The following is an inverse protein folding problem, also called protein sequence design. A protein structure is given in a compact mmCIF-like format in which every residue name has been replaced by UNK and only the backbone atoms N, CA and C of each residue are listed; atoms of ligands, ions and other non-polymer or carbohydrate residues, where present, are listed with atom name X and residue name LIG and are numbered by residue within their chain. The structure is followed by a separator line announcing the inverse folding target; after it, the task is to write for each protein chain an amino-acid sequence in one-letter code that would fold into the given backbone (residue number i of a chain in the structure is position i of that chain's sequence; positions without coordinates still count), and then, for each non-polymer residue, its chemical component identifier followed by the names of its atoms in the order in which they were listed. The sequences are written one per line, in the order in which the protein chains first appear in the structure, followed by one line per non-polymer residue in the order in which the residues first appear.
data_IF_190545295760
#
_entry.id   IF_190545295760
#
_cell.length_a   1.000
_cell.length_b   1.000
_cell.length_c   1.000
_cell.angle_alpha   90.00
_cell.angle_beta   90.00
_cell.angle_gamma   90.00
#
_symmetry.space_group_name_H-M   'P 1'
#
loop_
_entity.id
_entity.type
_entity.pdbx_description
1 polymer ?
#
# COMPACT_ATOMS: atom_id res chain seq x y z
N UNK A 1 23.11 30.29 -32.23
CA UNK A 1 21.82 30.41 -31.97
C UNK A 1 21.57 29.40 -30.32
N UNK A 2 22.58 30.53 -29.76
CA UNK A 2 22.22 30.24 -28.47
C UNK A 2 22.27 31.40 -27.22
N UNK A 3 21.76 31.76 -26.23
CA UNK A 3 21.07 33.02 -25.55
C UNK A 3 19.96 33.42 -26.53
N UNK A 4 18.84 33.08 -25.69
CA UNK A 4 17.51 33.95 -25.32
C UNK A 4 16.36 33.25 -24.48
N UNK A 5 16.78 32.92 -23.36
CA UNK A 5 15.41 32.37 -22.21
C UNK A 5 15.97 32.58 -20.90
N UNK A 6 16.69 33.64 -20.51
CA UNK A 6 16.86 33.99 -19.22
C UNK A 6 17.04 35.52 -18.71
N UNK A 7 15.87 36.57 -18.87
CA UNK A 7 15.15 37.44 -18.61
C UNK A 7 13.84 37.83 -18.20
N UNK A 8 12.60 37.03 -17.59
CA UNK A 8 11.49 37.27 -17.61
C UNK A 8 11.04 36.18 -15.64
N UNK A 9 11.83 36.71 -14.77
CA UNK A 9 11.08 36.55 -13.52
C UNK A 9 12.39 37.07 -12.31
N UNK A 10 11.96 38.75 -12.38
CA UNK A 10 12.84 39.14 -11.04
C UNK A 10 12.66 40.61 -11.20
N UNK A 11 11.61 41.10 -10.72
CA UNK A 11 11.39 42.61 -10.26
C UNK A 11 9.98 43.38 -11.15
N UNK A 12 9.06 44.07 -10.60
CA UNK A 12 9.11 44.83 -9.07
C UNK A 12 8.79 45.09 -8.18
N UNK A 13 8.90 44.74 -6.78
CA UNK A 13 8.54 45.72 -5.79
C UNK A 13 9.08 46.33 -4.38
N UNK A 14 9.84 47.60 -5.40
CA UNK A 14 10.65 48.75 -4.35
C UNK A 14 10.35 50.13 -4.85
N UNK A 15 9.21 50.37 -4.77
CA UNK A 15 8.79 51.62 -4.60
C UNK A 15 7.97 52.25 -2.97
N UNK A 16 8.50 52.32 -2.16
CA UNK A 16 7.79 53.39 -1.38
C UNK A 16 8.75 53.92 0.18
N UNK A 17 8.88 55.72 -0.26
CA UNK A 17 10.01 56.01 0.45
C UNK A 17 8.78 55.93 2.17
N UNK A 18 9.90 55.53 3.05
CA UNK A 18 9.27 56.02 4.27
C UNK A 18 10.62 56.18 5.44
N UNK A 19 11.62 57.10 5.45
CA UNK A 19 12.43 57.28 6.19
C UNK A 19 12.09 57.02 7.84
N UNK A 20 12.55 56.45 8.40
CA UNK A 20 13.08 56.40 10.25
C UNK A 20 13.66 55.37 10.89
N UNK A 21 15.04 55.75 11.35
CA UNK A 21 15.43 54.79 12.24
C UNK A 21 16.07 53.80 12.29
N UNK A 22 17.74 53.80 11.67
CA UNK A 22 18.57 52.49 11.63
C UNK A 22 19.30 52.22 12.95
N UNK A 23 18.74 53.09 14.16
CA UNK A 23 19.49 53.23 15.79
C UNK A 23 18.97 52.26 16.40
N UNK A 24 17.52 51.80 16.37
CA UNK A 24 16.94 50.75 17.35
C UNK A 24 17.16 49.63 17.39
N UNK A 25 17.37 49.00 16.12
CA UNK A 25 17.67 47.49 15.80
C UNK A 25 18.88 46.88 16.21
N UNK A 26 19.69 47.69 17.03
CA UNK A 26 21.35 47.05 17.38
C UNK A 26 21.25 46.61 19.11
N UNK A 27 19.72 47.61 19.43
CA UNK A 27 20.08 47.30 20.82
C UNK A 27 19.16 46.24 21.35
N UNK A 28 18.64 45.09 20.49
CA UNK A 28 17.66 44.20 21.08
C UNK A 28 18.43 42.73 20.73
N UNK A 29 19.45 42.61 20.26
CA UNK A 29 20.27 41.46 19.89
C UNK A 29 21.37 41.47 20.79
N UNK A 30 21.91 42.43 21.86
CA UNK A 30 22.87 42.08 22.70
C UNK A 30 22.39 41.99 24.33
N UNK A 31 21.42 41.07 24.86
CA UNK A 31 21.39 40.89 26.25
C UNK A 31 21.89 39.27 26.62
N UNK A 32 22.65 39.25 27.29
CA UNK A 32 22.89 37.78 27.90
C UNK A 32 21.71 37.48 28.80
N UNK A 33 21.50 36.18 27.81
CA UNK A 33 20.07 35.47 28.90
C UNK A 33 20.58 34.60 30.17
N UNK A 34 20.12 35.07 31.49
CA UNK A 34 20.66 34.44 32.55
C UNK A 34 19.96 33.17 32.54
N UNK A 35 20.40 32.36 32.51
CA UNK A 35 20.01 30.76 33.26
C UNK A 35 20.10 30.89 34.59
N UNK A 36 18.56 30.81 35.42
CA UNK A 36 18.95 30.28 36.94
C UNK A 36 17.93 29.60 36.93
N UNK A 37 18.10 28.12 36.60
CA UNK A 37 17.29 26.60 36.83
C UNK A 37 17.98 26.07 37.87
N UNK A 38 17.45 26.23 39.46
CA UNK A 38 17.81 25.06 40.45
C UNK A 38 18.01 23.91 40.20
N UNK A 39 18.92 23.30 40.28
CA UNK A 39 19.47 21.93 39.79
C UNK A 39 18.79 21.43 41.63
N UNK A 40 17.43 20.57 41.30
CA UNK A 40 17.43 19.39 42.58
C UNK A 40 17.94 18.26 42.57
N UNK A 41 19.18 17.92 43.11
CA UNK A 41 19.72 16.71 43.61
C UNK A 41 18.69 15.85 44.24
N UNK A 42 18.65 14.99 43.21
CA UNK A 42 17.63 13.67 43.92
C UNK A 42 18.83 12.23 43.77
N UNK A 43 19.30 12.23 45.26
CA UNK A 43 20.71 11.82 45.53
C UNK A 43 20.04 9.50 44.69
N UNK A 44 20.96 8.81 44.21
CA UNK A 44 20.65 7.73 43.31
C UNK A 44 20.54 6.22 44.23
N UNK A 45 19.28 5.89 45.12
CA UNK A 45 19.39 4.80 45.92
C UNK A 45 19.86 3.94 44.68
N UNK A 46 21.01 3.35 45.93
CA UNK A 46 21.81 1.63 45.36
C UNK A 46 20.96 0.55 44.97
N UNK A 47 20.03 0.46 43.94
CA UNK A 47 19.33 -1.37 43.84
C UNK A 47 20.53 -1.56 42.94
N UNK A 48 20.99 -3.04 43.62
CA UNK A 48 22.18 -4.36 43.10
C UNK A 48 20.98 -4.72 42.41
N UNK A 49 20.89 -4.52 41.35
CA UNK A 49 20.55 -4.99 39.79
C UNK A 49 21.96 -6.31 40.10
N UNK A 50 21.40 -7.64 40.57
CA UNK A 50 22.27 -9.16 40.12
C UNK A 50 22.16 -8.88 38.90
N UNK A 51 23.34 -8.98 38.10
CA UNK A 51 23.43 -9.63 36.21
C UNK A 51 23.01 -10.90 36.21
N UNK A 52 21.45 -11.41 35.80
CA UNK A 52 21.69 -12.45 35.49
C UNK A 52 22.27 -12.68 34.49
N UNK A 53 23.65 -13.85 33.97
CA UNK A 53 23.77 -13.82 32.85
C UNK A 53 22.49 -14.26 31.69
N UNK A 54 21.84 -13.43 30.99
CA UNK A 54 21.41 -13.89 29.93
C UNK A 54 21.82 -15.23 28.66
N UNK A 55 21.86 -16.15 29.01
CA UNK A 55 22.05 -17.02 28.31
C UNK A 55 21.25 -16.99 26.80
N UNK A 56 21.76 -16.69 25.81
CA UNK A 56 21.82 -16.42 24.60
C UNK A 56 20.70 -17.45 24.34
N UNK A 57 19.32 -16.61 24.16
CA UNK A 57 17.78 -17.77 23.52
C UNK A 57 18.50 -17.77 22.05
N UNK A 58 18.52 -19.49 21.51
CA UNK A 58 18.98 -19.43 20.33
C UNK A 58 17.84 -18.95 19.72
N UNK A 59 18.29 -17.73 18.49
CA UNK A 59 17.88 -17.18 17.31
C UNK A 59 17.25 -18.19 16.57
N UNK A 60 15.91 -18.62 16.95
CA UNK A 60 14.75 -18.69 16.01
C UNK A 60 15.24 -17.99 14.77
N UNK A 61 15.24 -17.87 13.97
CA UNK A 61 15.19 -17.85 12.69
C UNK A 61 13.37 -17.84 12.04
N UNK A 62 13.10 -16.76 12.74
CA UNK A 62 11.71 -16.39 11.97
C UNK A 62 11.07 -16.23 11.16
N UNK A 63 11.48 -17.30 9.70
CA UNK A 63 11.42 -16.59 8.66
C UNK A 63 9.64 -16.10 8.08
N UNK A 64 9.77 -15.61 7.09
CA UNK A 64 8.06 -15.37 6.92
C UNK A 64 8.43 -15.92 5.33
N UNK A 65 7.73 -17.55 5.80
CA UNK A 65 7.51 -17.61 3.71
C UNK A 65 6.43 -17.48 3.20
N UNK A 66 6.99 -16.91 1.96
CA UNK A 66 5.65 -16.47 1.62
C UNK A 66 5.33 -17.16 -0.08
N UNK A 67 4.26 -17.11 -0.29
CA UNK A 67 3.76 -17.80 -1.56
C UNK A 67 2.93 -16.42 -2.21
N UNK A 68 3.30 -16.03 -3.81
CA UNK A 68 2.96 -15.52 -4.76
C UNK A 68 2.25 -15.87 -5.43
N UNK A 69 0.73 -15.37 -5.97
CA UNK A 69 -0.20 -15.38 -7.10
C UNK A 69 -0.49 -14.41 -7.73
N UNK A 70 0.13 -15.03 -9.36
CA UNK A 70 0.33 -13.61 -10.35
C UNK A 70 1.71 -13.70 -10.18
N UNK A 71 2.70 -13.71 -11.19
CA UNK A 71 4.38 -13.14 -10.93
C UNK A 71 4.11 -12.08 -12.22
N UNK A 72 3.64 -11.31 -11.89
CA UNK A 72 3.22 -9.48 -12.78
C UNK A 72 4.17 -8.72 -12.14
N UNK A 73 3.79 -7.50 -12.65
CA UNK A 73 5.04 -6.14 -12.16
C UNK A 73 5.35 -6.02 -10.18
N UNK A 74 4.10 -5.99 -10.00
CA UNK A 74 4.54 -5.96 -8.77
C UNK A 74 4.97 -7.20 -7.68
N UNK A 75 4.56 -8.34 -8.44
CA UNK A 75 5.61 -9.26 -7.59
C UNK A 75 7.02 -9.01 -7.96
N UNK A 76 7.48 -9.02 -9.41
CA UNK A 76 9.09 -8.75 -9.70
C UNK A 76 9.68 -7.51 -8.87
N UNK A 77 8.52 -6.12 -8.30
CA UNK A 77 9.06 -4.87 -7.49
C UNK A 77 9.15 -5.76 -6.28
N UNK A 78 8.20 -6.52 -5.56
CA UNK A 78 8.20 -7.14 -4.09
C UNK A 78 9.32 -7.67 -4.34
N UNK A 79 9.82 -8.83 -5.04
CA UNK A 79 10.63 -9.65 -5.06
C UNK A 79 12.02 -9.16 -4.85
N UNK A 80 12.16 -7.86 -6.03
CA UNK A 80 13.51 -7.04 -5.80
C UNK A 80 13.67 -6.30 -4.82
N UNK A 81 12.45 -5.72 -3.82
CA UNK A 81 12.59 -5.06 -2.79
C UNK A 81 13.40 -6.00 -1.59
N UNK A 82 12.72 -7.26 -1.24
CA UNK A 82 13.15 -7.92 -0.22
C UNK A 82 14.52 -8.63 -0.67
N UNK A 83 15.24 -8.67 -1.91
CA UNK A 83 16.31 -8.46 -2.17
C UNK A 83 17.81 -7.46 -1.92
N UNK A 84 16.98 -6.26 -2.70
CA UNK A 84 17.22 -4.71 -2.35
C UNK A 84 17.72 -4.40 -0.92
N UNK A 85 16.76 -4.69 0.20
CA UNK A 85 16.67 -4.18 1.44
C UNK A 85 17.52 -4.96 2.48
N UNK A 86 17.79 -6.64 1.99
CA UNK A 86 18.13 -7.36 3.28
C UNK A 86 19.16 -6.98 4.26
N UNK A 87 19.98 -6.09 3.31
CA UNK A 87 21.24 -5.65 4.78
C UNK A 87 20.17 -4.45 5.75
N UNK A 88 19.18 -4.46 5.68
CA UNK A 88 18.98 -2.88 6.10
C UNK A 88 18.48 -3.00 7.75
N UNK A 89 19.67 -1.75 8.16
CA UNK A 89 19.73 -1.74 9.78
C UNK A 89 18.47 -1.41 10.24
N UNK A 90 17.68 -1.70 11.21
CA UNK A 90 16.80 -1.18 12.18
C UNK A 90 16.54 0.24 12.40
N UNK A 91 17.79 0.75 12.25
CA UNK A 91 17.52 2.78 12.69
C UNK A 91 17.90 3.15 11.15
N UNK A 92 17.64 2.59 10.01
CA UNK A 92 17.71 3.05 8.86
C UNK A 92 16.69 3.48 8.76
N UNK A 93 16.87 4.92 7.63
CA UNK A 93 15.30 5.73 7.00
C UNK A 93 15.72 4.75 5.58
N UNK A 94 14.47 4.07 5.71
CA UNK A 94 14.89 3.19 3.77
C UNK A 94 13.58 3.64 3.53
N UNK A 95 13.68 4.19 2.26
CA UNK A 95 12.47 4.91 0.92
C UNK A 95 11.67 3.78 0.94
N UNK A 96 10.26 3.90 0.91
CA UNK A 96 9.08 3.38 0.69
C UNK A 96 8.92 2.18 1.71
N UNK A 97 9.57 2.14 3.08
CA UNK A 97 9.64 1.33 3.90
C UNK A 97 9.29 1.93 5.43
N UNK A 98 7.51 1.98 5.99
CA UNK A 98 7.49 2.90 7.11
C UNK A 98 8.36 2.41 8.30
N UNK A 99 8.70 0.96 8.57
CA UNK A 99 9.13 0.01 9.40
C UNK A 99 10.16 -0.68 9.35
N UNK A 100 11.36 -0.02 9.20
CA UNK A 100 12.61 -1.03 9.56
C UNK A 100 12.49 -2.05 9.91
N UNK A 101 11.84 -2.28 11.04
CA UNK A 101 11.51 -3.10 12.08
C UNK A 101 10.79 -3.64 12.53
N UNK A 102 9.56 -3.86 12.45
CA UNK A 102 8.44 -4.38 12.73
C UNK A 102 7.28 -5.58 13.35
N UNK A 103 7.71 -5.14 14.50
CA UNK A 103 7.13 -6.13 15.79
C UNK A 103 8.56 -7.36 15.67
N UNK A 104 9.49 -6.84 15.78
CA UNK A 104 10.49 -7.92 15.57
C UNK A 104 11.11 -8.34 14.42
N UNK A 105 10.28 -7.99 13.08
CA UNK A 105 10.08 -9.23 11.60
C UNK A 105 10.89 -7.50 10.87
N UNK A 106 12.24 -7.93 9.88
CA UNK A 106 12.67 -7.36 9.25
C UNK A 106 12.56 -7.90 7.64
N UNK A 107 12.90 -6.89 7.03
CA UNK A 107 12.70 -7.45 5.29
C UNK A 107 13.34 -8.89 5.07
N UNK A 108 14.60 -8.97 5.64
CA UNK A 108 15.16 -9.95 5.35
C UNK A 108 14.48 -11.52 5.93
N UNK A 109 13.36 -10.93 6.75
CA UNK A 109 12.81 -12.32 7.33
C UNK A 109 12.22 -12.79 6.42
N UNK A 110 11.67 -12.05 5.28
CA UNK A 110 10.55 -12.51 4.00
C UNK A 110 11.84 -13.67 3.26
N UNK A 111 10.86 -14.37 2.69
CA UNK A 111 11.64 -15.54 2.16
C UNK A 111 10.17 -16.24 1.10
N UNK A 112 10.82 -15.57 -0.40
CA UNK A 112 9.99 -16.60 -1.28
C UNK A 112 10.07 -18.03 -0.67
N UNK A 113 8.65 -18.72 -0.60
CA UNK A 113 8.49 -20.40 -0.95
C UNK A 113 7.61 -21.10 -2.51
N UNK A 114 7.21 -20.17 -2.71
CA UNK A 114 6.00 -20.63 -3.96
C UNK A 114 5.76 -19.31 -4.69
N UNK A 115 5.87 -19.71 -6.06
CA UNK A 115 4.85 -18.81 -6.98
C UNK A 115 4.08 -19.41 -7.94
N UNK A 116 3.18 -18.86 -8.09
CA UNK A 116 1.69 -19.39 -9.00
C UNK A 116 1.25 -18.41 -10.37
N UNK A 117 1.73 -18.75 -11.24
CA UNK A 117 0.78 -17.81 -12.26
C UNK A 117 0.58 -18.97 -13.62
N UNK A 118 -0.32 -18.10 -14.73
CA UNK A 118 -0.84 -19.06 -15.80
C UNK A 118 -0.20 -18.79 -17.09
N UNK A 119 0.82 -17.66 -17.02
CA UNK A 119 1.81 -17.36 -18.71
C UNK A 119 2.58 -18.16 -18.79
N UNK A 120 2.34 -19.10 -19.86
CA UNK A 120 3.45 -19.72 -20.59
C UNK A 120 5.10 -19.39 -20.68
N UNK A 121 5.09 -18.32 -20.55
CA UNK A 121 6.68 -17.67 -20.57
C UNK A 121 7.11 -17.79 -19.43
N UNK A 122 5.98 -17.71 -18.27
CA UNK A 122 6.58 -17.83 -16.50
C UNK A 122 6.42 -19.44 -16.11
N UNK A 123 5.48 -20.19 -15.96
CA UNK A 123 4.82 -21.42 -15.75
C UNK A 123 6.05 -22.45 -16.06
N UNK A 124 6.69 -22.59 -15.21
CA UNK A 124 7.57 -24.09 -15.53
C UNK A 124 9.77 -23.42 -14.91
N UNK A 125 9.48 -21.93 -14.72
CA UNK A 125 10.52 -21.26 -14.89
C UNK A 125 11.29 -20.89 -13.96
N UNK A 126 12.52 -20.80 -13.14
CA UNK A 126 12.29 -20.37 -12.31
C UNK A 126 11.96 -18.76 -11.46
N UNK A 127 11.56 -18.71 -10.59
CA UNK A 127 11.23 -17.89 -9.89
C UNK A 127 12.03 -16.21 -10.11
N UNK A 128 13.18 -16.28 -10.19
CA UNK A 128 14.44 -15.55 -10.58
C UNK A 128 14.18 -14.74 -11.99
N UNK A 129 13.64 -15.96 -12.93
CA UNK A 129 13.70 -15.45 -14.28
C UNK A 129 12.62 -15.02 -14.34
N UNK A 130 11.30 -15.67 -14.14
CA UNK A 130 10.11 -15.40 -14.46
C UNK A 130 9.44 -14.05 -14.20
N UNK A 131 9.78 -13.48 -13.18
CA UNK A 131 10.10 -11.70 -12.88
C UNK A 131 10.21 -10.81 -13.66
N UNK A 132 10.91 -11.40 -14.79
CA UNK A 132 11.51 -10.63 -16.37
C UNK A 132 11.03 -11.10 -17.59
N UNK A 133 10.40 -12.21 -17.27
CA UNK A 133 9.45 -12.91 -18.43
C UNK A 133 8.03 -12.35 -19.14
N UNK A 134 7.70 -12.60 -19.90
CA UNK A 134 6.37 -11.99 -20.78
C UNK A 134 6.29 -10.70 -20.56
N UNK A 135 5.12 -10.26 -20.19
CA UNK A 135 4.66 -8.67 -20.07
C UNK A 135 5.47 -8.13 -19.16
N UNK A 136 6.11 -8.18 -18.38
CA UNK A 136 6.69 -7.49 -17.19
C UNK A 136 7.44 -6.65 -17.73
N UNK A 137 6.91 -5.07 -17.30
CA UNK A 137 8.36 -4.14 -17.52
C UNK A 137 7.96 -2.78 -16.90
N UNK A 138 8.22 -3.52 -15.35
CA UNK A 138 8.81 -2.80 -14.34
C UNK A 138 9.99 -2.47 -14.17
N UNK A 139 10.29 -1.30 -13.34
CA UNK A 139 12.12 -0.86 -13.50
C UNK A 139 12.91 -1.71 -13.17
N UNK A 140 13.97 -2.49 -13.10
CA UNK A 140 15.18 -3.17 -12.45
C UNK A 140 15.75 -1.84 -11.90
N UNK A 141 15.83 -2.75 -10.39
CA UNK A 141 16.66 -1.77 -9.27
C UNK A 141 17.70 -2.23 -8.59
N UNK A 142 17.44 -3.57 -8.68
CA UNK A 142 18.39 -4.83 -7.78
C UNK A 142 18.48 -5.80 -8.68
N UNK A 143 19.56 -6.64 -7.94
CA UNK A 143 19.91 -7.51 -8.66
C UNK A 143 19.08 -8.85 -7.76
N UNK A 144 18.66 -9.75 -8.79
CA UNK A 144 17.76 -11.03 -8.43
C UNK A 144 18.59 -12.40 -8.56
N UNK A 145 18.68 -13.15 -7.95
CA UNK A 145 19.09 -14.74 -8.56
C UNK A 145 18.10 -15.21 -9.51
N UNK A 146 19.17 -15.37 -10.94
CA UNK A 146 18.26 -16.20 -11.69
C UNK A 146 17.44 -17.62 -10.96
N UNK A 147 18.76 -17.55 -10.15
CA UNK A 147 18.04 -19.39 -9.95
C UNK A 147 17.74 -19.18 -7.95
N UNK A 148 16.40 -18.68 -8.02
CA UNK A 148 16.05 -19.15 -6.34
C UNK A 148 15.42 -20.46 -6.18
N UNK A 149 15.70 -21.35 -6.78
CA UNK A 149 15.13 -22.51 -6.65
C UNK A 149 13.49 -22.89 -6.37
N UNK A 150 12.86 -21.88 -6.44
CA UNK A 150 11.48 -21.88 -6.40
C UNK A 150 10.94 -21.59 -8.05
N UNK A 151 10.19 -22.84 -8.49
CA UNK A 151 9.70 -23.15 -10.03
C UNK A 151 8.05 -22.85 -9.96
N UNK A 152 7.96 -21.27 -10.58
CA UNK A 152 6.59 -21.31 -11.33
C UNK A 152 5.33 -22.10 -11.33
N UNK A 153 4.68 -22.54 -10.30
CA UNK A 153 3.41 -23.32 -10.57
C UNK A 153 2.27 -23.18 -11.29
N UNK A 154 2.03 -24.01 -12.47
CA UNK A 154 0.70 -23.50 -12.97
C UNK A 154 -0.66 -23.47 -12.40
N UNK A 155 -1.52 -22.62 -12.58
CA UNK A 155 -2.64 -21.94 -11.21
C UNK A 155 -3.76 -22.02 -12.51
N UNK A 156 -4.86 -21.43 -11.60
CA UNK A 156 -5.86 -22.02 -11.75
C UNK A 156 -6.48 -20.51 -12.74
N UNK A 157 -7.12 -20.50 -14.03
CA UNK A 157 -7.24 -19.47 -14.86
C UNK A 157 -8.41 -18.80 -14.16
N UNK A 158 -9.89 -19.17 -13.96
CA UNK A 158 -11.13 -18.83 -14.22
C UNK A 158 -11.19 -17.52 -15.17
N UNK A 159 -11.73 -16.69 -14.68
CA UNK A 159 -11.67 -15.17 -14.73
C UNK A 159 -10.76 -14.23 -15.05
N UNK A 160 -9.66 -15.01 -14.81
CA UNK A 160 -8.03 -14.07 -14.28
C UNK A 160 -7.75 -13.50 -15.67
N UNK A 161 -8.13 -14.30 -17.09
CA UNK A 161 -7.96 -13.22 -18.20
C UNK A 161 -8.96 -12.92 -19.02
N UNK A 162 -9.34 -11.44 -19.06
CA UNK A 162 -10.05 -10.62 -19.69
C UNK A 162 -10.24 -10.78 -21.56
N UNK A 163 -10.85 -10.11 -21.84
CA UNK A 163 -10.60 -10.52 -23.52
C UNK A 163 -9.28 -9.50 -24.04
N UNK A 164 -8.74 -8.63 -23.43
CA UNK A 164 -7.90 -7.45 -23.39
C UNK A 164 -6.51 -8.72 -23.16
N UNK A 165 -6.45 -8.64 -22.02
CA UNK A 165 -4.97 -9.78 -21.54
C UNK A 165 -5.43 -10.94 -22.12
N UNK A 166 -5.98 -11.55 -22.42
CA UNK A 166 -6.07 -12.88 -23.54
C UNK A 166 -5.32 -12.50 -24.71
N UNK A 167 -4.82 -11.47 -25.31
CA UNK A 167 -4.46 -10.95 -26.35
C UNK A 167 -3.27 -11.20 -25.97
N UNK A 168 -2.26 -10.67 -24.72
CA UNK A 168 -1.13 -10.99 -24.97
C UNK A 168 -0.24 -11.59 -23.69
N UNK A 169 -1.42 -12.33 -23.18
CA UNK A 169 -0.89 -13.97 -22.43
C UNK A 169 -1.62 -14.77 -23.21
N UNK A 170 -0.30 -15.98 -22.98
CA UNK A 170 -1.03 -17.31 -24.08
C UNK A 170 -1.29 -18.06 -22.24
N UNK A 171 -1.76 -18.79 -21.91
CA UNK A 171 -2.25 -19.84 -20.77
C UNK A 171 -0.62 -21.18 -21.42
N UNK A 172 -0.24 -21.20 -20.05
CA UNK A 172 0.75 -22.52 -19.98
C UNK A 172 -0.74 -23.67 -20.66
N UNK A 173 0.21 -24.99 -21.05
CA UNK A 173 -0.26 -25.83 -21.36
C UNK A 173 -0.90 -26.90 -20.14
N UNK A 174 -1.73 -27.45 -20.04
CA UNK A 174 -1.66 -28.72 -18.64
C UNK A 174 -3.05 -28.79 -17.80
N UNK A 175 -3.11 -29.08 -16.68
CA UNK A 175 -4.04 -28.35 -15.83
C UNK A 175 -3.04 -28.23 -14.85
N UNK A 176 -4.22 -27.35 -13.69
CA UNK A 176 -3.63 -26.56 -12.52
C UNK A 176 -3.19 -27.04 -11.72
N UNK A 177 -2.11 -27.09 -11.02
CA UNK A 177 -1.14 -28.25 -10.03
C UNK A 177 -2.12 -27.53 -8.44
N UNK A 178 -1.46 -28.68 -8.00
CA UNK A 178 -2.41 -28.65 -6.68
C UNK A 178 -1.65 -27.72 -5.90
N UNK A 179 -2.22 -26.88 -5.70
CA UNK A 179 -1.87 -25.32 -5.21
C UNK A 179 -2.33 -25.70 -3.44
N UNK A 180 -3.17 -26.66 -2.87
CA UNK A 180 -3.16 -26.50 -1.17
C UNK A 180 -1.98 -27.58 -0.88
N UNK A 181 -1.43 -28.57 -2.01
CA UNK A 181 -0.31 -29.27 -1.82
C UNK A 181 0.96 -28.54 -1.57
N UNK A 182 1.01 -27.68 -2.65
CA UNK A 182 2.39 -26.99 -2.78
C UNK A 182 2.44 -26.19 -2.07
N UNK A 183 1.52 -25.29 -1.31
CA UNK A 183 1.65 -24.19 0.12
C UNK A 183 1.74 -24.95 0.88
N UNK A 184 0.91 -26.05 1.76
CA UNK A 184 1.64 -27.10 2.41
C UNK A 184 3.03 -27.87 2.04
N UNK A 185 3.29 -28.53 1.59
CA UNK A 185 5.16 -28.60 0.89
C UNK A 185 6.27 -27.90 1.09
N UNK A 186 6.09 -26.21 0.73
CA UNK A 186 6.79 -25.46 0.92
C UNK A 186 6.32 -24.48 2.35
N UNK A 187 5.53 -25.49 3.27
CA UNK A 187 5.37 -24.62 4.73
C UNK A 187 5.16 -23.31 4.83
N UNK A 188 4.56 -22.74 3.99
CA UNK A 188 4.04 -21.21 3.15
C UNK A 188 3.48 -20.56 4.51
N UNK A 189 3.71 -19.08 5.01
CA UNK A 189 2.60 -18.78 5.82
C UNK A 189 1.83 -18.02 5.90
N UNK A 190 1.84 -17.00 4.65
CA UNK A 190 1.76 -16.08 3.81
C UNK A 190 1.33 -16.17 2.47
N UNK A 191 -0.12 -16.10 1.86
CA UNK A 191 0.21 -15.94 0.38
C UNK A 191 -0.85 -14.57 -0.12
N UNK A 192 0.42 -14.17 -1.10
CA UNK A 192 -0.05 -12.94 -1.11
C UNK A 192 -0.58 -12.60 -2.83
N UNK A 193 -2.01 -12.60 -3.32
CA UNK A 193 -3.11 -12.12 -4.46
C UNK A 193 -2.52 -11.56 -4.97
N UNK A 194 -2.38 -11.42 -6.31
CA UNK A 194 -1.84 -9.87 -7.20
C UNK A 194 -2.40 -10.79 -8.46
N UNK A 195 -3.59 -11.06 -9.02
CA UNK A 195 -4.24 -11.36 -9.46
C UNK A 195 -4.48 -10.41 -10.38
N UNK A 196 -5.03 -10.18 -11.87
CA UNK A 196 -5.35 -9.04 -12.60
C UNK A 196 -7.36 -8.81 -11.83
N UNK A 197 -7.63 -7.48 -12.09
CA UNK A 197 -8.73 -6.38 -12.18
C UNK A 197 -9.33 -7.43 -12.35
N UNK A 198 -10.94 -7.64 -11.47
CA UNK A 198 -11.54 -8.27 -11.90
C UNK A 198 -11.50 -9.75 -11.96
N UNK A 199 -10.60 -10.32 -11.59
CA UNK A 199 -10.31 -12.19 -11.45
C UNK A 199 -11.37 -12.46 -10.13
N UNK A 200 -12.40 -12.38 -10.09
CA UNK A 200 -13.88 -12.64 -8.86
C UNK A 200 -13.71 -14.15 -8.57
N UNK A 201 -14.22 -14.53 -9.66
CA UNK A 201 -13.91 -16.43 -9.74
C UNK A 201 -12.39 -16.83 -9.48
N UNK A 202 -11.08 -16.80 -10.12
CA UNK A 202 -10.30 -17.30 -9.35
C UNK A 202 -9.65 -16.85 -7.97
N UNK A 203 -10.18 -14.94 -7.46
CA UNK A 203 -9.61 -15.34 -6.25
C UNK A 203 -10.00 -15.70 -5.35
N UNK A 204 -11.87 -16.17 -5.44
CA UNK A 204 -12.32 -17.08 -4.59
C UNK A 204 -11.87 -18.53 -4.55
N UNK A 205 -11.64 -18.81 -5.69
CA UNK A 205 -10.91 -20.57 -5.60
C UNK A 205 -9.44 -20.12 -4.96
N UNK A 206 -8.63 -19.24 -5.38
CA UNK A 206 -7.42 -19.52 -4.64
C UNK A 206 -7.87 -19.19 -2.73
N UNK A 207 -8.92 -18.24 -2.62
CA UNK A 207 -8.90 -18.14 -0.95
C UNK A 207 -9.37 -19.11 -0.78
N UNK A 208 -9.82 -20.49 -0.96
CA UNK A 208 -10.41 -21.59 -0.87
C UNK A 208 -9.13 -23.22 -0.29
N UNK A 209 -8.07 -22.34 -1.56
CA UNK A 209 -6.92 -23.11 -1.79
C UNK A 209 -6.31 -22.90 -0.22
N UNK A 210 -6.06 -21.79 0.05
CA UNK A 210 -5.07 -21.08 0.74
C UNK A 210 -5.63 -21.57 2.43
N UNK A 211 -6.78 -21.14 2.54
CA UNK A 211 -7.45 -22.04 3.48
C UNK A 211 -7.41 -23.26 4.22
N UNK A 212 -7.29 -24.27 3.34
CA UNK A 212 -7.05 -25.73 3.26
C UNK A 212 -5.65 -25.84 3.51
N UNK A 213 -4.59 -25.08 3.12
CA UNK A 213 -3.45 -25.14 2.97
C UNK A 213 -2.72 -24.40 4.82
N UNK A 214 -3.90 -23.78 4.95
CA UNK A 214 -3.49 -23.39 6.67
C UNK A 214 -2.70 -21.90 6.22
N UNK A 215 -2.80 -21.10 4.76
CA UNK A 215 -2.26 -19.96 5.36
C UNK A 215 -3.02 -18.29 5.78
N UNK A 216 -2.07 -17.80 6.31
CA UNK A 216 -2.50 -15.99 5.73
C UNK A 216 -2.48 -15.87 4.72
N UNK A 217 -3.83 -14.86 4.55
CA UNK A 217 -3.99 -14.40 2.67
C UNK A 217 -3.98 -12.90 2.86
N UNK A 218 -3.15 -12.64 1.76
CA UNK A 218 -3.53 -10.95 1.35
C UNK A 218 -3.61 -10.48 0.16
N UNK A 219 -4.64 -9.94 0.04
CA UNK A 219 -5.42 -9.57 -1.05
C UNK A 219 -4.91 -8.08 -1.84
N UNK A 220 -4.59 -8.09 -2.12
CA UNK A 220 -3.82 -6.83 -3.21
C UNK A 220 -4.88 -6.52 -3.89
N UNK A 221 -5.69 -6.99 -4.51
CA UNK A 221 -6.65 -6.30 -5.81
C UNK A 221 -7.97 -6.31 -5.04
N UNK A 222 -8.82 -5.52 -6.06
CA UNK A 222 -10.07 -5.14 -5.88
C UNK A 222 -11.00 -6.21 -5.75
N UNK A 223 -10.86 -7.47 -5.85
CA UNK A 223 -11.55 -8.49 -5.60
C UNK A 223 -12.00 -8.41 -3.65
N UNK A 224 -13.55 -8.59 -3.21
CA UNK A 224 -13.79 -8.69 -1.79
C UNK A 224 -13.62 -9.78 -1.07
N UNK A 225 -12.42 -9.54 -0.23
CA UNK A 225 -12.26 -11.03 0.34
C UNK A 225 -12.62 -10.30 1.90
N UNK A 226 -11.48 -9.71 2.57
CA UNK A 226 -11.41 -9.11 3.96
C UNK A 226 -12.44 -8.29 4.37
N UNK A 227 -13.10 -7.78 3.57
CA UNK A 227 -14.30 -6.70 4.14
C UNK A 227 -15.37 -7.22 4.01
N UNK A 228 -15.81 -8.94 3.05
CA UNK A 228 -16.92 -9.33 3.45
C UNK A 228 -16.87 -10.15 4.22
N UNK A 229 -18.03 -10.42 5.05
CA UNK A 229 -18.49 -10.73 6.42
C UNK A 229 -18.20 -12.39 6.14
N UNK A 230 -18.86 -13.06 5.04
CA UNK A 230 -18.81 -14.11 4.45
C UNK A 230 -17.06 -14.99 4.76
N UNK A 231 -16.11 -14.27 3.84
CA UNK A 231 -14.83 -14.99 4.31
C UNK A 231 -14.45 -14.52 5.58
N UNK A 232 -14.20 -13.56 6.28
CA UNK A 232 -13.90 -13.30 7.34
C UNK A 232 -14.28 -13.95 8.04
N UNK A 233 -15.74 -15.02 8.03
CA UNK A 233 -16.22 -16.14 8.93
C UNK A 233 -15.17 -17.78 8.63
N UNK A 234 -14.95 -17.67 7.66
CA UNK A 234 -14.03 -18.72 7.16
C UNK A 234 -12.99 -18.72 7.34
N UNK A 235 -12.39 -17.39 7.36
CA UNK A 235 -10.71 -17.01 8.04
C UNK A 235 -10.78 -17.67 9.33
N UNK A 236 -11.63 -16.90 10.27
CA UNK A 236 -11.72 -17.45 11.53
C UNK A 236 -12.34 -19.03 12.29
N UNK A 237 -13.36 -19.37 11.39
CA UNK A 237 -12.94 -20.74 11.56
C UNK A 237 -12.25 -21.48 11.40
N UNK A 238 -11.07 -21.33 10.32
CA UNK A 238 -9.67 -21.75 9.94
C UNK A 238 -8.40 -21.59 11.04
N UNK A 239 -8.72 -20.15 11.99
CA UNK A 239 -8.33 -19.74 12.77
C UNK A 239 -6.71 -19.09 12.26
N UNK A 240 -7.01 -18.23 10.83
CA UNK A 240 -6.30 -17.59 10.21
C UNK A 240 -6.71 -15.97 9.86
N UNK A 241 -5.52 -15.27 9.47
CA UNK A 241 -5.90 -14.03 9.45
C UNK A 241 -5.48 -13.97 7.84
N UNK A 242 -6.42 -12.53 7.34
CA UNK A 242 -6.41 -12.54 6.10
C UNK A 242 -6.56 -10.66 6.37
N UNK A 243 -5.85 -10.07 5.65
CA UNK A 243 -5.53 -8.68 5.39
C UNK A 243 -5.79 -8.00 3.75
N UNK A 244 -6.76 -6.98 3.83
CA UNK A 244 -7.26 -6.91 2.23
C UNK A 244 -8.24 -5.33 2.33
N UNK A 245 -8.99 -5.28 1.30
CA UNK A 245 -8.37 -5.61 -0.02
C UNK A 245 -8.42 -3.94 -1.14
N UNK A 246 -7.85 -4.13 -2.06
CA UNK A 246 -7.26 -3.59 -3.23
C UNK A 246 -6.07 -2.71 -2.32
N UNK A 247 -4.61 -2.87 -2.84
CA UNK A 247 -3.51 -2.48 -1.39
C UNK A 247 -3.51 -0.67 -1.88
N UNK A 248 -2.91 -0.10 -1.40
CA UNK A 248 -3.03 1.65 -1.45
C UNK A 248 -1.05 1.41 -1.88
N UNK A 249 -0.79 2.33 -2.65
CA UNK A 249 0.75 2.87 -2.67
C UNK A 249 0.77 3.56 -1.67
N UNK A 250 2.38 3.94 -1.29
CA UNK A 250 2.63 4.61 -0.51
C UNK A 250 2.62 6.41 -0.82
N UNK A 251 2.88 6.72 -2.18
CA UNK A 251 2.41 7.93 -2.24
C UNK A 251 1.67 7.70 -3.65
N UNK A 252 0.52 6.93 -3.61
CA UNK A 252 -0.18 7.78 -4.83
C UNK A 252 -1.44 8.25 -4.91
N UNK A 253 -2.47 8.16 -6.21
CA UNK A 253 -3.39 9.10 -6.49
C UNK A 253 -4.51 9.06 -5.36
N UNK A 254 -4.44 7.77 -4.91
CA UNK A 254 -5.84 7.56 -3.93
C UNK A 254 -5.39 7.85 -2.53
N UNK A 255 -4.02 8.09 -2.08
CA UNK A 255 -3.75 8.74 -0.91
C UNK A 255 -3.57 10.50 -0.58
N UNK A 256 -3.00 11.00 -1.88
CA UNK A 256 -2.93 11.94 -2.62
C UNK A 256 -4.26 12.67 -2.08
N UNK A 257 -5.44 12.25 -2.85
CA UNK A 257 -6.69 12.26 -3.21
C UNK A 257 -7.70 12.48 -2.13
N UNK A 258 -7.37 11.54 -1.40
CA UNK A 258 -7.92 11.50 0.27
C UNK A 258 -7.05 12.81 1.23
N UNK A 259 -5.88 13.19 1.32
CA UNK A 259 -5.25 14.31 2.25
C UNK A 259 -5.90 15.09 1.80
N UNK A 260 -6.10 15.38 0.25
CA UNK A 260 -6.52 16.88 -0.15
C UNK A 260 -7.84 17.26 0.30
N UNK A 261 -8.86 16.11 0.00
CA UNK A 261 -10.44 15.90 0.58
C UNK A 261 -9.93 16.69 2.02
N UNK A 262 -9.14 15.57 2.78
CA UNK A 262 -9.25 16.11 4.49
C UNK A 262 -8.92 17.15 4.48
N UNK A 263 -7.59 17.54 3.53
CA UNK A 263 -7.20 19.66 3.67
C UNK A 263 -8.65 20.13 3.59
N UNK A 264 -9.56 19.82 2.51
CA UNK A 264 -10.12 21.10 2.27
C UNK A 264 -11.23 20.64 3.83
N UNK A 265 -12.01 19.83 3.90
CA UNK A 265 -12.84 19.11 5.23
C UNK A 265 -11.96 20.00 6.66
N UNK A 266 -11.17 20.07 7.03
CA UNK A 266 -10.24 20.54 8.13
C UNK A 266 -10.28 21.92 8.16
N UNK A 267 -10.17 22.33 7.11
CA UNK A 267 -10.17 24.01 6.51
C UNK A 267 -11.27 24.74 6.63
N UNK A 268 -12.32 23.96 6.39
CA UNK A 268 -13.72 24.35 6.41
C UNK A 268 -14.30 25.12 5.20
N UNK A 269 -13.46 23.76 4.24
CA UNK A 269 -13.59 23.98 2.21
C UNK A 269 -14.90 23.51 2.45
N UNK A 270 -16.01 23.79 1.16
CA UNK A 270 -16.86 22.93 1.03
C UNK A 270 -16.63 21.59 -0.33
N UNK A 271 -16.11 20.81 -0.56
CA UNK A 271 -15.84 20.48 -2.02
C UNK A 271 -17.13 19.87 -2.53
N UNK A 272 -17.03 20.15 -3.74
CA UNK A 272 -18.67 20.51 -4.45
C UNK A 272 -18.43 18.78 -5.37
N UNK A 273 -16.92 19.56 -5.92
CA UNK A 273 -16.90 18.52 -7.13
C UNK A 273 -15.26 17.96 -7.30
N UNK A 274 -15.14 16.70 -7.87
CA UNK A 274 -14.05 16.00 -7.97
C UNK A 274 -13.50 14.89 -8.66
N UNK A 275 -12.52 15.24 -9.29
CA UNK A 275 -12.27 14.33 -10.27
C UNK A 275 -10.67 13.39 -10.14
N UNK A 276 -10.67 12.44 -10.38
CA UNK A 276 -9.27 11.87 -10.64
C UNK A 276 -9.36 10.64 -11.81
N UNK A 277 -8.75 11.07 -12.68
CA UNK A 277 -7.90 10.34 -14.06
C UNK A 277 -6.97 9.85 -13.82
N UNK A 278 -6.61 8.65 -14.50
CA UNK A 278 -5.14 7.53 -14.36
C UNK A 278 -5.49 7.27 -15.60
N UNK A 279 -4.16 7.37 -15.77
CA UNK A 279 -3.47 6.82 -17.17
C UNK A 279 -1.94 6.16 -16.88
N UNK A 280 -1.99 4.68 -17.37
CA UNK A 280 -1.11 3.84 -16.92
C UNK A 280 -0.03 3.01 -18.29
N UNK A 281 1.11 2.72 -18.33
CA UNK A 281 1.59 1.59 -19.60
C UNK A 281 1.63 -0.10 -19.04
N UNK A 282 1.27 -0.19 -18.16
CA UNK A 282 1.14 -1.88 -17.83
C UNK A 282 0.21 -2.52 -17.79
N UNK A 283 -0.08 -3.77 -17.58
CA UNK A 283 -1.11 -4.89 -17.92
C UNK A 283 -2.17 -4.68 -17.56
N UNK A 284 -1.80 -4.08 -15.93
CA UNK A 284 -2.87 -3.39 -15.19
C UNK A 284 -4.05 -2.54 -16.41
N UNK A 285 -3.32 -2.15 -16.46
CA UNK A 285 -4.46 -0.21 -17.15
C UNK A 285 -4.89 -1.23 -18.40
N UNK A 286 -4.25 -1.98 -18.96
CA UNK A 286 -4.67 -2.71 -20.43
C UNK A 286 -5.90 -3.73 -19.96
N UNK A 287 -5.68 -4.38 -19.04
CA UNK A 287 -7.04 -5.31 -18.54
C UNK A 287 -7.79 -4.39 -18.03
N UNK A 288 -7.81 -2.78 -18.13
CA UNK A 288 -8.75 -1.66 -17.38
C UNK A 288 -9.91 -1.66 -18.79
N UNK A 289 -9.03 -1.64 -20.01
CA UNK A 289 -9.64 -1.28 -20.83
C UNK A 289 -11.19 -2.01 -21.32
N UNK A 290 -10.87 -3.13 -20.70
CA UNK A 290 -12.47 -3.97 -20.24
C UNK A 290 -13.24 -3.35 -19.36
N UNK A 291 -14.12 -2.68 -19.59
CA UNK A 291 -14.85 -1.70 -18.57
C UNK A 291 -15.73 -2.84 -17.63
N UNK A 292 -16.46 -4.16 -17.89
CA UNK A 292 -16.99 -4.93 -17.06
C UNK A 292 -16.57 -5.30 -15.83
N UNK A 293 -14.83 -5.44 -15.92
CA UNK A 293 -13.99 -5.29 -15.03
C UNK A 293 -13.85 -4.41 -14.11
N UNK A 294 -14.65 -3.62 -14.31
CA UNK A 294 -14.22 -2.27 -13.07
C UNK A 294 -14.98 -1.81 -12.05
N UNK A 295 -16.12 -2.96 -12.05
CA UNK A 295 -16.78 -2.07 -11.13
C UNK A 295 -16.59 -2.14 -9.21
N UNK A 296 -16.28 -3.04 -9.03
CA UNK A 296 -14.76 -3.39 -7.58
C UNK A 296 -14.25 -2.63 -7.41
N UNK A 297 -13.19 -1.99 -8.82
CA UNK A 297 -12.24 -1.37 -8.41
C UNK A 297 -12.92 0.02 -8.58
N UNK A 298 -14.29 0.35 -9.51
CA UNK A 298 -14.97 1.83 -9.08
C UNK A 298 -15.49 2.05 -7.78
N UNK A 299 -15.61 0.92 -7.09
CA UNK A 299 -16.31 1.22 -6.02
C UNK A 299 -15.10 1.47 -4.72
N UNK A 300 -14.32 0.58 -5.07
CA UNK A 300 -13.00 0.76 -4.06
C UNK A 300 -12.61 2.49 -3.94
N UNK A 301 -12.27 2.36 -5.20
CA UNK A 301 -11.69 4.13 -5.40
C UNK A 301 -12.58 4.89 -4.82
N UNK A 302 -14.03 5.06 -5.57
CA UNK A 302 -14.71 6.32 -5.00
C UNK A 302 -15.11 6.50 -3.70
N UNK A 303 -15.44 4.89 -3.27
CA UNK A 303 -15.47 5.06 -1.48
C UNK A 303 -14.37 5.46 -0.28
N UNK A 304 -12.91 5.24 -1.08
CA UNK A 304 -11.59 5.35 -0.34
C UNK A 304 -11.83 7.22 -0.39
N UNK A 305 -11.88 8.23 -1.47
CA UNK A 305 -12.31 9.02 -1.10
C UNK A 305 -13.48 9.84 -0.96
N UNK A 306 -14.53 9.68 -0.86
CA UNK A 306 -15.72 10.21 -0.57
C UNK A 306 -15.75 9.70 1.10
N UNK A 307 -15.34 8.83 1.69
CA UNK A 307 -15.46 8.31 3.40
C UNK A 307 -14.88 9.61 3.84
N UNK A 308 -13.64 10.34 3.40
CA UNK A 308 -13.38 11.33 4.02
C UNK A 308 -14.02 12.54 4.52
N UNK A 309 -15.31 12.73 4.04
CA UNK A 309 -16.36 13.50 3.87
C UNK A 309 -17.39 13.61 5.03
N UNK A 310 -18.12 14.28 5.50
CA UNK A 310 -19.25 14.14 6.48
C UNK A 310 -20.32 13.76 5.69
N UNK A 311 -20.24 14.32 4.61
CA UNK A 311 -21.68 14.25 3.44
C UNK A 311 -21.39 14.14 2.42
N UNK A 312 -22.94 13.30 1.72
CA UNK A 312 -22.35 13.09 0.57
C UNK A 312 -22.59 13.75 -0.72
N UNK A 313 -21.30 13.96 -2.06
CA UNK A 313 -21.37 14.75 -2.74
C UNK A 313 -22.41 14.44 -3.88
N UNK A 314 -22.69 13.66 -4.05
CA UNK A 314 -24.42 12.55 -5.35
C UNK A 314 -22.81 12.15 -5.85
N UNK A 315 -23.59 11.53 -6.49
CA UNK A 315 -22.58 10.29 -7.50
C UNK A 315 -22.13 11.31 -8.58
N UNK A 316 -22.74 12.37 -9.56
CA UNK A 316 -22.45 13.17 -10.55
C UNK A 316 -21.11 14.15 -10.01
N UNK A 317 -21.20 14.71 -8.88
CA UNK A 317 -20.04 15.39 -8.66
C UNK A 317 -18.75 14.50 -8.10
N UNK A 318 -18.88 13.55 -8.05
CA UNK A 318 -17.30 12.24 -7.95
C UNK A 318 -17.07 11.50 -9.01
N UNK A 319 -15.90 11.66 -10.04
CA UNK A 319 -15.36 11.11 -10.72
C UNK A 319 -13.89 10.15 -11.00
N UNK A 320 -13.77 8.85 -10.19
CA UNK A 320 -12.61 8.56 -9.92
C UNK A 320 -12.71 7.15 -10.68
N UNK A 321 -11.88 7.31 -12.26
CA UNK A 321 -12.09 6.54 -12.78
C UNK A 321 -10.52 5.56 -13.16
N UNK A 322 -10.36 4.52 -13.70
CA UNK A 322 -9.69 3.94 -14.52
C UNK A 322 -9.58 4.97 -15.84
N UNK A 323 -8.50 5.59 -16.53
CA UNK A 323 -9.01 6.37 -17.69
C UNK A 323 -8.10 5.42 -19.21
N UNK A 324 -6.96 5.21 -19.03
CA UNK A 324 -6.42 5.21 -20.56
C UNK A 324 -5.58 3.92 -20.02
N UNK A 325 -4.95 3.55 -21.15
CA UNK A 325 -3.96 2.91 -21.34
C UNK A 325 -2.79 3.26 -22.36
N UNK A 326 -1.45 3.90 -21.98
CA UNK A 326 -0.40 4.11 -22.97
C UNK A 326 0.98 3.51 -23.05
N UNK A 327 1.21 2.52 -23.82
CA UNK A 327 1.82 1.30 -24.26
C UNK A 327 3.37 2.21 -23.77
N UNK A 328 3.91 3.29 -24.16
CA UNK A 328 5.20 3.74 -23.29
C UNK A 328 5.46 4.02 -22.80
N UNK A 329 4.37 4.53 -21.90
CA UNK A 329 4.94 4.74 -20.13
C UNK A 329 5.30 3.22 -19.88
N UNK A 330 5.00 2.09 -20.32
CA UNK A 330 5.65 0.87 -19.02
C UNK A 330 5.01 0.67 -17.98
N UNK A 331 6.02 0.31 -16.90
CA UNK A 331 5.12 0.57 -15.08
C UNK A 331 4.99 2.09 -14.85
N UNK A 332 4.80 3.32 -15.70
CA UNK A 332 4.68 4.54 -14.79
C UNK A 332 2.90 4.62 -14.92
N UNK A 333 3.02 5.42 -13.99
CA UNK A 333 1.70 5.48 -14.73
C UNK A 333 1.42 7.35 -13.76
N UNK A 334 0.15 8.11 -14.25
CA UNK A 334 -0.01 9.38 -14.21
C UNK A 334 -1.67 9.70 -13.57
N UNK A 335 -1.76 10.53 -13.30
CA UNK A 335 -2.90 10.76 -11.90
C UNK A 335 -3.00 12.18 -12.39
N UNK A 336 -4.16 12.83 -12.61
CA UNK A 336 -4.74 13.77 -12.87
C UNK A 336 -5.61 14.17 -11.67
N UNK A 337 -5.45 14.54 -10.42
CA UNK A 337 -6.50 15.07 -9.81
C UNK A 337 -7.03 16.56 -9.86
N UNK A 338 -8.51 16.50 -9.28
CA UNK A 338 -9.01 17.91 -9.35
C UNK A 338 -9.87 17.93 -8.66
N UNK A 339 -9.66 18.97 -7.72
CA UNK A 339 -11.38 19.44 -6.57
C UNK A 339 -11.54 20.99 -6.60
N UNK A 340 -12.90 20.84 -6.92
CA UNK A 340 -13.59 22.37 -6.82
C UNK A 340 -14.20 22.77 -5.60
N UNK A 341 -14.36 23.74 -4.98
CA UNK A 341 -14.93 23.97 -4.00
C UNK A 341 -15.18 25.38 -3.67
N UNK A 342 -16.02 25.28 -2.47
CA UNK A 342 -16.15 26.90 -1.55
C UNK A 342 -15.56 27.16 -0.75
N UNK A 343 -15.28 28.73 -0.15
CA UNK A 343 -14.08 28.99 0.94
C UNK A 343 -15.29 29.86 1.04
N UNK A 344 -14.91 31.24 2.15
CA UNK A 344 -15.36 32.04 2.75
C UNK A 344 -16.14 32.94 2.04
N UNK A 345 -17.23 33.42 1.97
CA UNK A 345 -18.65 33.65 1.36
C UNK A 345 -18.38 33.52 0.04
N UNK A 346 -18.73 32.25 -0.29
CA UNK A 346 -19.07 31.15 -1.06
C UNK A 346 -17.95 31.39 -2.46
N UNK A 347 -16.74 32.23 -2.42
CA UNK A 347 -16.15 31.80 -3.48
C UNK A 347 -14.94 31.07 -3.69
N UNK A 348 -15.01 30.74 -5.18
CA UNK A 348 -14.28 29.48 -5.77
C UNK A 348 -13.07 28.75 -5.18
N UNK A 349 -13.15 27.78 -5.29
CA UNK A 349 -11.53 27.47 -4.94
C UNK A 349 -11.11 26.16 -5.27
N UNK A 350 -10.26 26.19 -6.42
CA UNK A 350 -10.05 24.93 -7.35
C UNK A 350 -8.47 24.33 -6.84
N UNK A 351 -8.28 23.05 -6.88
CA UNK A 351 -7.04 22.48 -6.68
C UNK A 351 -6.67 21.26 -8.21
N UNK A 352 -6.04 21.91 -8.76
CA UNK A 352 -5.07 20.53 -9.38
C UNK A 352 -3.93 20.23 -9.41
N UNK A 353 -3.36 19.11 -9.92
CA UNK A 353 -2.57 18.41 -9.06
C UNK A 353 -2.12 17.26 -10.31
N UNK A 354 -0.67 17.14 -10.72
CA UNK A 354 -0.65 15.79 -11.36
C UNK A 354 0.59 15.10 -10.57
N UNK A 355 0.46 13.89 -10.73
CA UNK A 355 1.45 13.11 -9.92
C UNK A 355 1.79 12.09 -10.75
N UNK A 356 3.02 11.63 -11.33
CA UNK A 356 3.69 10.65 -11.51
C UNK A 356 4.66 9.67 -10.51
N UNK A 357 4.27 8.21 -11.04
CA UNK A 357 4.78 7.14 -10.27
C UNK A 357 5.40 6.08 -11.25
N UNK A 358 6.55 5.39 -10.54
CA UNK A 358 6.97 3.85 -11.24
C UNK A 358 5.41 3.34 -10.20
N UNK A 359 4.50 2.51 -10.77
CA UNK A 359 3.38 1.95 -9.99
C UNK A 359 4.01 0.87 -9.31
N UNK A 360 4.21 0.11 -9.78
CA UNK A 360 4.28 -1.49 -8.89
C UNK A 360 5.59 -1.34 -7.75
N UNK A 361 6.79 -0.37 -8.11
CA UNK A 361 7.51 -0.13 -6.96
C UNK A 361 7.04 0.47 -5.89
N UNK A 362 6.09 1.46 -5.89
CA UNK A 362 5.27 2.50 -5.17
C UNK A 362 4.30 1.58 -4.19
N UNK A 363 4.20 0.56 -4.42
CA UNK A 363 3.05 -0.65 -3.59
C UNK A 363 3.99 -1.53 -3.04
N UNK A 364 5.35 -1.85 -3.08
CA UNK A 364 6.15 -3.01 -3.03
C UNK A 364 6.33 -3.19 -1.20
N UNK A 365 6.50 -1.84 -1.17
CA UNK A 365 7.12 -1.35 0.46
C UNK A 365 5.65 -1.60 1.66
N UNK A 366 4.66 -1.02 0.62
CA UNK A 366 3.37 -1.42 1.66
C UNK A 366 2.58 -2.71 1.64
N UNK A 367 3.46 -3.74 0.70
CA UNK A 367 2.99 -5.06 0.69
C UNK A 367 3.87 -5.66 1.67
N UNK A 368 5.72 -5.12 1.92
CA UNK A 368 6.16 -5.76 2.62
C UNK A 368 5.79 -5.86 4.49
N UNK A 369 4.92 -4.60 4.57
CA UNK A 369 4.99 -4.22 5.93
C UNK A 369 3.22 -5.17 6.08
N UNK A 370 2.95 -5.18 5.18
CA UNK A 370 1.29 -6.67 4.92
C UNK A 370 1.78 -7.31 5.52
N UNK A 371 2.59 -8.25 5.05
CA UNK A 371 3.10 -9.15 5.15
C UNK A 371 3.85 -9.71 6.41
N UNK A 372 4.65 -8.56 7.02
CA UNK A 372 4.85 -8.77 8.66
C UNK A 372 4.00 -9.02 9.20
N UNK A 373 2.69 -8.18 9.19
CA UNK A 373 1.75 -7.91 10.03
C UNK A 373 1.08 -9.00 10.10
N UNK A 374 1.06 -9.84 8.53
CA UNK A 374 -0.09 -10.88 8.80
C UNK A 374 0.55 -12.22 9.58
N UNK A 375 2.13 -11.98 9.37
CA UNK A 375 2.90 -12.91 9.96
C UNK A 375 2.69 -12.54 11.70
N UNK A 376 2.88 -11.75 11.88
CA UNK A 376 2.46 -11.09 13.97
C UNK A 376 1.12 -11.51 14.11
N UNK A 377 0.42 -11.56 13.06
CA UNK A 377 -1.29 -11.88 13.37
C UNK A 377 -1.48 -13.42 13.57
N UNK A 378 -0.33 -14.16 12.51
CA UNK A 378 -0.39 -16.06 13.01
C UNK A 378 0.32 -16.15 14.48
N UNK A 379 1.33 -15.39 15.02
CA UNK A 379 2.11 -15.68 16.17
C UNK A 379 1.35 -15.61 16.95
N UNK A 380 0.12 -14.61 17.25
CA UNK A 380 -0.31 -13.95 17.98
C UNK A 380 -1.97 -14.73 17.87
N UNK A 381 -2.02 -15.80 17.59
CA UNK A 381 -3.67 -16.24 16.77
C UNK A 381 -4.72 -15.90 16.75
N UNK A 382 -4.47 -14.66 16.04
CA UNK A 382 -5.42 -13.89 15.70
C UNK A 382 -6.17 -14.31 14.07
N UNK A 383 -7.25 -14.34 14.06
CA UNK A 383 -7.63 -14.46 12.98
C UNK A 383 -8.99 -13.94 12.70
N UNK A 384 -9.55 -14.23 11.43
CA UNK A 384 -10.45 -13.09 10.44
C UNK A 384 -9.73 -12.18 10.07
N UNK A 385 -10.26 -10.86 9.39
CA UNK A 385 -9.89 -9.91 9.12
C UNK A 385 -9.05 -8.82 10.32
N UNK A 386 -8.00 -8.64 9.72
CA UNK A 386 -6.99 -7.75 10.38
C UNK A 386 -7.20 -6.35 9.99
N UNK A 387 -8.09 -5.67 11.07
CA UNK A 387 -8.42 -4.33 10.81
C UNK A 387 -7.44 -2.90 11.04
N UNK A 388 -6.41 -2.99 11.37
CA UNK A 388 -5.59 -2.18 11.96
C UNK A 388 -4.72 -1.89 10.38
N UNK A 389 -4.00 -3.22 9.97
CA UNK A 389 -3.40 -3.31 8.82
C UNK A 389 -3.94 -3.14 7.54
N UNK A 390 -4.80 -3.54 7.58
CA UNK A 390 -6.44 -3.48 6.59
C UNK A 390 -6.89 -1.93 6.43
N UNK A 391 -7.20 -1.28 7.79
CA UNK A 391 -7.88 0.07 7.18
C UNK A 391 -6.45 0.92 6.50
N UNK A 392 -4.93 1.03 7.20
CA UNK A 392 -3.90 1.92 6.64
C UNK A 392 -3.55 0.92 5.94
N UNK A 393 -3.26 -0.20 4.98
CA UNK A 393 -2.74 -0.44 3.52
C UNK A 393 -3.66 -0.39 2.59
N UNK A 394 -5.34 -0.77 2.84
CA UNK A 394 -5.97 -0.84 1.81
C UNK A 394 -7.11 -0.07 1.28
N UNK A 395 -7.48 0.00 0.38
CA UNK A 395 -8.86 0.71 0.01
C UNK A 395 -9.82 0.66 0.29
N UNK A 396 -10.13 -0.74 0.24
CA UNK A 396 -11.34 -1.69 1.04
C UNK A 396 -11.69 -2.66 2.14
N UNK A 397 -10.89 -1.78 2.94
CA UNK A 397 -10.84 -2.40 4.55
C UNK A 397 -12.05 -3.06 5.29
N UNK A 398 -11.96 -3.88 6.16
CA UNK A 398 -13.27 -4.04 6.74
C UNK A 398 -13.88 -3.00 7.15
N UNK A 399 -12.96 -1.82 7.78
CA UNK A 399 -13.57 -0.97 8.34
C UNK A 399 -13.07 0.78 7.70
N UNK A 400 -13.42 0.98 7.71
CA UNK A 400 -13.04 2.81 6.61
C UNK A 400 -12.72 3.65 7.59
N UNK A 401 -11.27 3.79 7.93
CA UNK A 401 -11.39 5.09 9.44
C UNK A 401 -10.70 6.46 8.76
N UNK A 402 -10.80 7.81 9.30
CA UNK A 402 -9.44 8.86 8.95
C UNK A 402 -7.77 7.59 8.74
N UNK A 403 -7.61 8.23 7.89
CA UNK A 403 -6.18 8.38 7.57
C UNK A 403 -5.00 8.32 8.98
N UNK A 404 -5.54 8.89 9.61
CA UNK A 404 -4.81 8.97 11.10
C UNK A 404 -5.26 7.75 11.94
N UNK A 405 -6.39 7.98 12.31
CA UNK A 405 -7.03 6.57 13.04
C UNK A 405 -6.38 5.42 12.57
N UNK A 406 -6.54 5.15 11.36
CA UNK A 406 -5.70 4.03 10.50
C UNK A 406 -4.33 3.47 10.94
N UNK A 407 -3.75 4.64 10.73
CA UNK A 407 -2.30 4.84 11.16
C UNK A 407 -2.22 4.39 12.79
N UNK A 408 -2.82 4.95 13.62
CA UNK A 408 -3.12 4.99 15.00
C UNK A 408 -3.50 3.32 15.05
N UNK A 409 -4.24 2.54 14.64
CA UNK A 409 -4.72 1.46 14.65
C UNK A 409 -3.75 0.09 14.15
N UNK A 410 -2.68 0.90 13.12
CA UNK A 410 -1.89 0.09 12.86
C UNK A 410 -0.55 -0.10 13.96
N UNK A 411 -0.31 1.42 14.20
CA UNK A 411 1.06 1.33 15.17
C UNK A 411 0.45 0.61 16.85
N UNK A 412 -0.81 0.70 16.73
CA UNK A 412 -1.17 0.19 18.24
C UNK A 412 -1.40 -1.71 17.78
N UNK A 413 -1.38 -2.04 16.40
CA UNK A 413 -1.24 -3.50 16.23
C UNK A 413 -0.02 -3.95 16.24
N UNK A 414 0.98 -3.28 15.76
CA UNK A 414 2.31 -3.96 15.55
C UNK A 414 3.06 -3.22 17.46
N UNK A 415 2.85 -2.69 18.26
CA UNK A 415 2.85 -2.57 19.82
C UNK A 415 2.06 -3.57 20.59
N UNK A 416 1.07 -4.63 20.01
CA UNK A 416 0.65 -5.25 20.47
C UNK A 416 -0.26 -4.92 21.93
N UNK A 417 -0.48 -3.52 21.52
CA UNK A 417 -1.13 -2.59 22.33
C UNK A 417 -2.92 -2.79 22.27
N UNK A 418 -3.87 -2.44 22.86
CA UNK A 418 -5.39 -2.21 22.56
C UNK A 418 -5.29 -1.31 22.10
N UNK A 419 -6.55 -1.23 20.52
CA UNK A 419 -6.92 0.14 19.61
C UNK A 419 -8.50 -0.28 20.07
N UNK A 420 -9.21 1.07 20.53
CA UNK A 420 -10.39 1.18 20.19
C UNK A 420 -11.21 2.13 19.37
N UNK A 421 -11.59 1.92 18.27
CA UNK A 421 -12.20 3.19 17.47
C UNK A 421 -13.39 3.04 17.81
N UNK A 422 -14.09 4.33 18.37
CA UNK A 422 -15.47 4.77 18.39
C UNK A 422 -16.46 5.49 16.86
N UNK A 423 -15.38 5.53 16.38
CA UNK A 423 -16.05 5.95 14.67
C UNK A 423 -16.77 5.93 14.73
N UNK A 424 -17.73 5.99 13.22
CA UNK A 424 -18.81 5.41 12.17
C UNK A 424 -17.96 5.12 11.33
N UNK A 425 -18.54 3.64 11.05
CA UNK A 425 -17.67 2.55 9.95
C UNK A 425 -18.61 3.33 8.73
N UNK A 426 -17.71 3.79 7.72
CA UNK A 426 -18.29 4.82 6.57
C UNK A 426 -18.10 3.55 5.23
N UNK A 427 -17.79 2.59 5.44
CA UNK A 427 -17.77 1.48 4.01
C UNK A 427 -18.68 1.26 3.59
N UNK A 428 -19.93 1.41 4.29
CA UNK A 428 -21.23 1.25 3.19
C UNK A 428 -22.28 3.10 3.03
N UNK A 429 -22.11 2.85 2.07
CA UNK A 429 -23.35 4.20 1.94
C UNK A 429 -24.11 4.28 2.74
N UNK A 430 -24.81 5.38 3.40
CA UNK A 430 -25.73 5.67 4.21
C UNK A 430 -26.96 5.87 3.25
N UNK A 431 -27.41 4.28 3.38
CA UNK A 431 -28.95 4.92 2.53
C UNK A 431 -29.11 4.22 1.45
N UNK A 432 -29.80 2.97 1.81
CA UNK A 432 -30.13 1.59 1.23
C UNK A 432 -31.02 0.86 2.09
N UNK A 433 -32.04 1.08 2.41
CA UNK A 433 -33.43 0.42 2.66
C UNK A 433 -34.20 -0.35 1.70
#
# INVERSE_FOLDING_TARGET
MQNMFYDYIVTPLYHLKGQHNRANLKKLLNQPYSSSVRSATIKPSKFMVQSNILGESPTVTNKIRVAVIGVGNCASSLIQGVYYYQDAQDDAIIPGIMHPNLGGYRIRDIEFSAAIDIDSEKVGKDLGEAIWSGQNNTVRFAEVPMKTGITVARGMTHDGLGPYLSQKITKAPGSTDNITQLLKDTKTDVVINYLPVGSEQATKWYVEQVLNAGCAFINCIPVFIAREPYWQQRFRERNLPVIGDDIKSQVGATIVHRMLTNLFKDRGVVLERTSQLNVGGNMDFYNMLDRSRLESKKVSKTNAVTSQLPYDMGADNVHIGPSDYVPWLQDRKWAYIRLEGRTFGDVPLNVELKLEVVDSPNSAGVVIDAVRCAKLALDRGLSGAIEGPSAYFYKSPPIQPPDDVARNMLEAFIADEPFIWQGKDRTRPSGGQ
#
